data_IF_090902827121
#
_entry.id   IF_090902827121
#
_cell.length_a   1.000
_cell.length_b   1.000
_cell.length_c   1.000
_cell.angle_alpha   90.00
_cell.angle_beta   90.00
_cell.angle_gamma   90.00
#
_symmetry.space_group_name_H-M   'P 1'
#
loop_
_entity.id
_entity.type
_entity.pdbx_description
1 polymer ?
#
# COMPACT_ATOMS: atom_id res chain seq x y z
N UNK A 1 35.65 2.35 16.94
CA UNK A 1 34.54 1.84 17.25
C UNK A 1 34.17 0.78 15.96
N UNK A 2 34.67 -0.37 16.86
CA UNK A 2 33.64 -1.79 15.89
C UNK A 2 32.34 -1.45 15.66
N UNK A 3 31.93 -2.00 14.66
CA UNK A 3 30.46 -2.09 14.57
C UNK A 3 30.18 -3.53 15.36
N UNK A 4 28.69 -3.00 15.66
CA UNK A 4 27.97 -4.30 16.31
C UNK A 4 28.14 -5.62 15.35
N UNK A 5 28.30 -6.59 15.63
CA UNK A 5 28.59 -8.25 14.86
C UNK A 5 26.91 -8.36 14.71
N UNK A 6 26.46 -7.85 13.76
CA UNK A 6 24.76 -8.76 13.47
C UNK A 6 25.06 -10.04 13.12
N UNK A 7 23.26 -11.03 13.09
CA UNK A 7 24.12 -11.98 12.74
C UNK A 7 24.05 -12.30 11.40
N UNK A 8 24.59 -13.85 10.90
CA UNK A 8 25.19 -14.06 9.62
C UNK A 8 24.10 -14.43 8.23
N UNK A 9 23.19 -13.53 8.03
CA UNK A 9 22.74 -12.77 6.78
C UNK A 9 23.36 -11.44 6.69
N UNK A 10 23.37 -10.62 7.65
CA UNK A 10 23.46 -9.57 7.53
C UNK A 10 24.99 -9.09 7.15
N UNK A 11 25.99 -9.86 7.09
CA UNK A 11 27.32 -9.29 7.37
C UNK A 11 27.90 -9.80 5.82
N UNK A 12 26.44 -10.46 4.76
CA UNK A 12 27.07 -11.10 3.29
C UNK A 12 26.13 -9.69 2.59
N UNK A 13 25.04 -9.04 3.19
CA UNK A 13 24.89 -7.77 2.19
C UNK A 13 25.71 -7.02 1.46
N UNK A 14 25.48 -6.70 0.29
CA UNK A 14 26.58 -5.42 -0.68
C UNK A 14 26.49 -4.34 0.53
N UNK A 15 27.79 -4.19 0.21
CA UNK A 15 28.03 -2.93 0.66
C UNK A 15 26.92 -1.63 -0.34
N UNK A 16 25.90 -1.14 0.88
CA UNK A 16 24.73 -0.25 0.08
C UNK A 16 25.37 0.89 0.52
N UNK A 17 25.68 1.99 -0.76
CA UNK A 17 26.10 3.45 -0.79
C UNK A 17 24.09 4.00 -0.25
N UNK A 18 24.65 5.09 0.54
CA UNK A 18 23.37 5.66 1.25
C UNK A 18 22.47 6.32 0.21
N UNK A 19 22.76 6.36 -0.71
CA UNK A 19 22.01 6.22 -2.29
C UNK A 19 21.32 5.64 -2.83
N UNK A 20 21.86 4.82 -2.64
CA UNK A 20 21.07 3.02 -3.35
C UNK A 20 20.25 2.70 -1.83
N UNK A 21 20.47 2.88 -0.94
CA UNK A 21 19.12 2.52 0.26
C UNK A 21 17.94 3.71 0.11
N UNK A 22 18.03 5.06 -0.27
CA UNK A 22 17.36 5.48 -0.03
C UNK A 22 16.43 5.10 -1.27
N UNK A 23 16.88 5.25 -2.64
CA UNK A 23 16.28 4.71 -4.03
C UNK A 23 15.36 3.46 -3.56
N UNK A 24 16.60 2.14 -3.01
CA UNK A 24 15.53 0.97 -2.71
C UNK A 24 13.90 1.06 -1.43
N UNK A 25 14.04 2.29 -0.65
CA UNK A 25 13.34 2.75 -0.05
C UNK A 25 11.99 3.37 -0.53
N UNK A 26 12.27 4.30 -1.53
CA UNK A 26 11.52 4.94 -2.23
C UNK A 26 10.34 4.20 -3.26
N UNK A 27 11.88 3.19 -3.84
CA UNK A 27 10.66 1.78 -4.65
C UNK A 27 9.60 0.60 -3.58
N UNK A 28 9.99 0.42 -2.48
CA UNK A 28 9.21 -0.02 -1.56
C UNK A 28 7.92 0.70 -1.58
N UNK A 29 7.81 1.89 -1.03
CA UNK A 29 7.01 2.83 -1.40
C UNK A 29 5.78 2.93 -2.36
N UNK A 30 6.46 2.77 -3.84
CA UNK A 30 6.27 2.79 -4.81
C UNK A 30 5.16 1.40 -5.48
N UNK A 31 5.37 0.33 -4.71
CA UNK A 31 5.73 -0.73 -4.98
C UNK A 31 4.32 -1.00 -3.92
N UNK A 32 4.17 -0.36 -2.77
CA UNK A 32 3.05 -0.52 -2.01
C UNK A 32 1.72 0.35 -2.45
N UNK A 33 2.18 1.72 -3.09
CA UNK A 33 1.24 2.29 -3.49
C UNK A 33 0.56 1.53 -4.26
N UNK A 34 1.46 0.74 -6.12
CA UNK A 34 0.82 -0.18 -6.75
C UNK A 34 -0.42 -1.11 -6.36
N UNK A 35 0.42 -1.59 -5.40
CA UNK A 35 -0.49 -2.45 -4.37
C UNK A 35 -2.43 -1.86 -4.11
N UNK A 36 -1.57 -0.78 -3.52
CA UNK A 36 -3.34 -0.08 -3.74
C UNK A 36 -4.19 0.16 -4.17
N UNK A 37 -3.36 0.75 -5.02
CA UNK A 37 -3.91 1.22 -7.03
C UNK A 37 -4.99 -0.39 -7.52
N UNK A 38 -4.04 -1.65 -7.02
CA UNK A 38 -4.84 -2.56 -7.41
C UNK A 38 -6.24 -3.44 -6.69
N UNK A 39 -5.63 -2.97 -5.42
CA UNK A 39 -6.79 -2.82 -4.41
C UNK A 39 -8.42 -2.23 -4.75
N UNK A 40 -7.74 -0.91 -5.18
CA UNK A 40 -9.04 0.41 -5.27
C UNK A 40 -9.73 -0.60 -6.83
N UNK A 41 -9.21 -0.52 -7.67
CA UNK A 41 -9.85 -1.43 -8.74
C UNK A 41 -10.33 -2.50 -8.81
N UNK A 42 -10.07 -3.21 -8.02
CA UNK A 42 -10.78 -4.69 -7.55
C UNK A 42 -11.71 -4.61 -6.50
N UNK A 43 -12.51 -3.02 -5.77
CA UNK A 43 -13.20 -3.17 -5.09
C UNK A 43 -13.77 -1.95 -6.37
N UNK A 44 -13.70 -1.52 -6.95
CA UNK A 44 -14.44 -0.46 -8.50
C UNK A 44 -14.94 -2.04 -9.18
N UNK A 45 -14.25 -3.31 -9.51
CA UNK A 45 -15.38 -4.29 -10.16
C UNK A 45 -15.67 -4.86 -9.67
N UNK A 46 -15.79 -5.17 -8.11
CA UNK A 46 -16.82 -5.56 -7.03
C UNK A 46 -18.25 -4.99 -7.04
N UNK A 47 -17.94 -3.49 -7.04
CA UNK A 47 -19.11 -2.88 -7.49
C UNK A 47 -20.06 -2.96 -8.70
N UNK A 48 -19.27 -2.79 -10.21
CA UNK A 48 -19.58 -2.99 -10.77
C UNK A 48 -20.53 -4.67 -11.04
N UNK A 49 -19.94 -5.30 -10.56
CA UNK A 49 -20.17 -6.76 -10.79
C UNK A 49 -21.94 -6.70 -9.89
N UNK A 50 -21.89 -6.24 -8.01
CA UNK A 50 -22.96 -6.41 -7.38
C UNK A 50 -23.79 -5.33 -8.22
N UNK A 51 -23.94 -4.31 -8.57
CA UNK A 51 -24.84 -3.32 -9.79
C UNK A 51 -25.38 -3.80 -10.83
N UNK A 52 -24.71 -5.04 -11.32
CA UNK A 52 -25.11 -5.77 -12.29
C UNK A 52 -26.39 -7.03 -11.89
N UNK A 53 -25.64 -7.28 -11.31
CA UNK A 53 -26.16 -8.29 -10.42
C UNK A 53 -27.69 -8.34 -10.07
N UNK A 54 -27.58 -6.68 -9.11
CA UNK A 54 -29.22 -6.20 -8.92
C UNK A 54 -29.43 -5.83 -9.59
N UNK A 55 -29.75 -5.05 -11.16
CA UNK A 55 -30.23 -5.36 -12.52
C UNK A 55 -30.64 -6.16 -12.97
N UNK A 56 -29.89 -7.17 -12.82
CA UNK A 56 -30.37 -8.28 -13.48
C UNK A 56 -31.40 -8.69 -12.16
N UNK A 57 -31.92 -8.85 -11.46
CA UNK A 57 -33.00 -9.01 -9.75
C UNK A 57 -31.99 -10.41 -9.32
N UNK A 58 -30.58 -10.44 -9.44
CA UNK A 58 -30.28 -11.59 -8.42
C UNK A 58 -29.85 -11.43 -7.20
N UNK A 59 -29.85 -10.07 -7.10
CA UNK A 59 -29.51 -9.55 -5.07
C UNK A 59 -30.54 -8.24 -5.08
N UNK A 60 -31.01 -8.20 -3.46
CA UNK A 60 -32.16 -7.21 -3.15
C UNK A 60 -31.23 -6.29 -2.79
N UNK A 61 -31.62 -5.16 -2.58
CA UNK A 61 -31.61 -3.97 -2.33
C UNK A 61 -30.15 -3.68 -1.06
N UNK A 62 -30.46 -4.87 -0.25
CA UNK A 62 -30.24 -4.85 1.07
C UNK A 62 -28.63 -5.33 0.81
N UNK A 63 -28.64 -6.34 -0.15
CA UNK A 63 -27.42 -6.93 -0.35
C UNK A 63 -26.35 -6.28 -1.52
N UNK A 64 -27.23 -5.42 -1.96
CA UNK A 64 -26.52 -4.40 -2.63
C UNK A 64 -25.98 -3.42 -1.65
N UNK A 65 -26.45 -2.45 -1.09
CA UNK A 65 -25.52 -2.00 0.71
C UNK A 65 -24.61 -2.41 1.24
N UNK A 66 -25.14 -3.55 1.28
CA UNK A 66 -24.10 -4.80 1.85
C UNK A 66 -22.77 -4.52 1.68
N UNK A 67 -22.69 -4.92 -0.05
CA UNK A 67 -21.49 -4.47 -0.31
C UNK A 67 -20.80 -3.32 -0.69
N UNK A 68 -21.75 -2.22 -0.88
CA UNK A 68 -21.10 -0.83 -0.91
C UNK A 68 -20.78 -0.40 0.51
N UNK A 69 -21.27 -1.13 1.65
CA UNK A 69 -20.63 -0.85 3.51
C UNK A 69 -19.46 -1.42 3.41
N UNK A 70 -19.08 -2.33 3.00
CA UNK A 70 -18.00 -3.41 2.33
C UNK A 70 -16.67 -2.90 2.16
N UNK A 71 -17.15 -2.57 0.50
CA UNK A 71 -16.48 -1.54 -0.10
C UNK A 71 -15.88 -0.66 0.63
N UNK A 72 -16.73 0.26 1.19
CA UNK A 72 -16.51 1.64 1.83
C UNK A 72 -15.38 1.41 3.11
N UNK A 73 -15.74 0.48 3.35
CA UNK A 73 -14.83 -0.30 4.74
C UNK A 73 -13.85 -0.47 4.61
N UNK A 74 -13.58 -0.93 3.04
CA UNK A 74 -11.89 -1.12 2.59
C UNK A 74 -11.31 0.20 2.36
N UNK A 75 -12.14 1.25 1.55
CA UNK A 75 -11.77 2.47 1.04
C UNK A 75 -11.53 2.86 2.20
N UNK A 76 -11.63 3.06 3.72
CA UNK A 76 -11.56 3.58 4.79
C UNK A 76 -10.00 2.76 4.88
N UNK A 77 -9.41 1.71 4.95
CA UNK A 77 -8.63 1.27 5.39
C UNK A 77 -7.08 1.80 4.59
N UNK A 78 -7.80 1.82 2.77
CA UNK A 78 -6.82 2.30 1.74
C UNK A 78 -6.16 3.49 2.21
N UNK A 79 -7.05 4.59 2.43
CA UNK A 79 -7.10 5.74 3.19
C UNK A 79 -6.05 5.86 4.26
N UNK A 80 -6.34 4.97 5.54
CA UNK A 80 -5.70 5.26 6.27
C UNK A 80 -3.80 4.48 5.99
N UNK A 81 -3.64 3.22 4.98
CA UNK A 81 -2.45 3.14 4.64
C UNK A 81 -1.66 3.77 3.85
N UNK A 82 -2.50 5.17 2.88
CA UNK A 82 -1.95 5.75 2.38
C UNK A 82 -1.12 7.29 3.14
N UNK A 83 -2.17 7.33 4.22
CA UNK A 83 -1.48 8.34 5.02
C UNK A 83 -0.52 7.79 5.95
N UNK A 84 -0.01 6.61 6.16
CA UNK A 84 1.41 5.85 6.65
C UNK A 84 2.09 6.12 5.27
N UNK A 85 1.87 5.82 3.87
CA UNK A 85 2.82 5.90 3.27
C UNK A 85 3.28 7.42 2.85
N UNK A 86 2.07 8.16 2.80
CA UNK A 86 2.82 9.69 3.19
C UNK A 86 3.85 9.93 4.38
N UNK A 87 3.69 9.52 5.23
CA UNK A 87 4.82 9.67 6.24
C UNK A 87 6.16 8.92 6.35
N UNK A 88 6.18 7.88 5.61
CA UNK A 88 7.41 7.05 5.34
C UNK A 88 8.09 7.51 4.23
N UNK A 89 7.31 8.44 3.02
CA UNK A 89 7.98 9.30 1.79
C UNK A 89 8.75 10.32 2.22
N UNK A 90 7.89 11.10 3.31
CA UNK A 90 8.24 12.36 4.09
C UNK A 90 9.30 11.70 5.05
N UNK A 91 9.77 10.84 5.47
CA UNK A 91 11.18 10.57 6.53
C UNK A 91 11.95 9.97 5.50
N UNK A 92 12.19 9.36 4.52
CA UNK A 92 12.70 9.26 3.33
C UNK A 92 13.30 10.37 2.51
N UNK A 93 12.48 11.49 2.47
CA UNK A 93 12.59 12.74 1.81
C UNK A 93 13.52 13.49 2.71
N UNK A 94 13.56 13.71 4.39
CA UNK A 94 14.45 13.73 4.91
C UNK A 94 15.75 13.84 4.74
N UNK A 95 15.70 12.35 4.81
CA UNK A 95 17.07 11.49 4.72
C UNK A 95 17.42 12.00 3.28
N UNK A 96 17.43 12.20 2.40
CA UNK A 96 17.86 12.66 1.32
C UNK A 96 18.25 14.01 1.35
N UNK A 97 17.34 15.09 2.00
CA UNK A 97 17.55 16.22 2.03
C UNK A 97 18.83 16.72 3.13
N UNK A 98 19.35 15.55 4.08
CA UNK A 98 20.51 15.78 4.66
C UNK A 98 21.94 15.30 4.00
N UNK A 99 22.39 16.60 3.04
CA UNK A 99 23.76 17.13 2.48
C UNK A 99 24.20 18.68 3.59
#
# INVERSE_FOLDING_TARGET
MSLPNLPNPFNELPEFDKENVLLFLLATIGQEELGLAHIINAEGEKIQAAVAAFECGDISIDQLLSVNDSVSGVMKRVLQKEILLDFKLDDVAELLKGE
#
